data_IF_859545796226
#
_entry.id   IF_859545796226
#
_cell.length_a   1.000
_cell.length_b   1.000
_cell.length_c   1.000
_cell.angle_alpha   90.00
_cell.angle_beta   90.00
_cell.angle_gamma   90.00
#
_symmetry.space_group_name_H-M   'P 1'
#
loop_
_entity.id
_entity.type
_entity.pdbx_description
1 polymer ?
#
# COMPACT_ATOMS: atom_id res chain seq x y z
N UNK A 1 -21.97 -48.59 -2.39
CA UNK A 1 -20.61 -48.65 -1.13
C UNK A 1 -21.25 -46.98 -0.86
N UNK A 2 -21.41 -47.08 0.24
CA UNK A 2 -21.91 -45.13 1.00
C UNK A 2 -20.38 -44.79 1.41
N UNK A 3 -20.23 -43.39 0.59
CA UNK A 3 -18.83 -43.03 1.33
C UNK A 3 -18.98 -42.47 2.76
N UNK A 4 -17.89 -43.23 3.46
CA UNK A 4 -17.31 -42.74 4.79
C UNK A 4 -17.62 -41.58 4.80
N UNK A 5 -17.99 -40.73 4.93
CA UNK A 5 -17.77 -39.04 5.71
C UNK A 5 -16.53 -39.44 6.86
N UNK A 6 -15.28 -39.51 6.42
CA UNK A 6 -14.35 -38.77 7.09
C UNK A 6 -14.47 -37.21 7.85
N UNK A 7 -14.65 -37.42 9.03
CA UNK A 7 -14.38 -36.93 9.96
C UNK A 7 -13.29 -35.42 9.76
N UNK A 8 -13.95 -34.85 9.64
CA UNK A 8 -12.54 -33.41 9.33
C UNK A 8 -11.63 -33.21 10.54
N UNK A 9 -11.85 -33.79 11.65
CA UNK A 9 -10.93 -33.85 12.48
C UNK A 9 -9.40 -34.78 12.62
N UNK A 10 -8.55 -34.14 13.26
CA UNK A 10 -7.28 -34.62 13.47
C UNK A 10 -6.92 -35.82 13.93
N UNK A 11 -8.13 -36.23 14.82
CA UNK A 11 -7.82 -37.71 15.26
C UNK A 11 -7.71 -38.66 14.76
N UNK A 12 -8.33 -38.87 13.25
CA UNK A 12 -7.77 -39.36 12.09
C UNK A 12 -8.77 -40.80 12.58
N UNK A 13 -9.79 -40.62 13.42
CA UNK A 13 -10.77 -41.86 13.77
C UNK A 13 -11.82 -41.88 13.40
N UNK A 14 -13.11 -42.43 12.65
CA UNK A 14 -14.16 -42.42 12.17
C UNK A 14 -15.41 -42.01 13.57
N UNK A 15 -16.26 -41.33 13.46
CA UNK A 15 -16.79 -40.90 14.58
C UNK A 15 -17.43 -42.08 14.97
N UNK A 16 -17.97 -43.33 14.42
CA UNK A 16 -18.60 -44.11 14.78
C UNK A 16 -17.93 -45.03 15.94
N UNK A 17 -16.51 -44.88 15.75
CA UNK A 17 -15.24 -45.68 16.78
C UNK A 17 -14.78 -44.57 17.92
N UNK A 18 -15.04 -43.17 17.45
CA UNK A 18 -14.42 -42.39 18.65
C UNK A 18 -14.74 -42.57 19.80
N UNK A 19 -14.24 -42.39 20.78
CA UNK A 19 -14.04 -42.65 22.01
C UNK A 19 -13.45 -41.47 23.00
N UNK A 20 -14.09 -40.81 23.70
CA UNK A 20 -13.39 -39.60 24.54
C UNK A 20 -13.59 -39.67 25.88
N UNK A 21 -12.78 -39.18 26.96
CA UNK A 21 -13.04 -39.05 28.57
C UNK A 21 -12.12 -37.44 28.59
N UNK A 22 -13.16 -36.93 28.83
CA UNK A 22 -11.83 -35.78 29.27
C UNK A 22 -12.50 -34.94 31.34
N UNK A 23 -11.81 -34.50 31.60
CA UNK A 23 -11.41 -33.91 32.84
C UNK A 23 -10.91 -32.43 33.11
N UNK A 24 -11.38 -31.56 34.07
CA UNK A 24 -10.56 -30.50 34.07
C UNK A 24 -10.53 -30.31 35.37
N UNK A 25 -9.42 -29.44 35.65
CA UNK A 25 -9.34 -28.51 37.14
C UNK A 25 -8.98 -27.13 37.13
N UNK A 26 -8.94 -26.14 37.85
CA UNK A 26 -8.27 -25.18 38.17
C UNK A 26 -6.81 -25.57 38.63
N UNK A 27 -5.34 -24.71 38.01
CA UNK A 27 -4.60 -24.38 38.13
C UNK A 27 -4.33 -22.67 38.14
N UNK A 28 -3.61 -21.94 39.68
CA UNK A 28 -3.44 -21.05 39.90
C UNK A 28 -4.20 -19.68 38.76
N UNK A 29 -3.00 -19.83 37.44
CA UNK A 29 -3.64 -18.59 36.68
C UNK A 29 -4.07 -19.26 35.36
N UNK A 30 -4.58 -20.48 35.18
CA UNK A 30 -5.07 -21.43 34.12
C UNK A 30 -5.71 -22.59 34.26
N UNK A 31 -6.97 -23.19 33.29
CA UNK A 31 -8.13 -23.99 33.54
C UNK A 31 -7.02 -25.20 32.79
N UNK A 32 -6.60 -26.37 33.47
CA UNK A 32 -5.77 -27.99 33.08
C UNK A 32 -7.27 -28.42 32.74
N UNK A 33 -7.12 -28.88 30.93
CA UNK A 33 -7.54 -30.39 30.54
C UNK A 33 -6.93 -31.24 30.73
N UNK A 34 -7.29 -32.53 31.15
CA UNK A 34 -6.97 -34.19 30.68
C UNK A 34 -7.79 -34.77 29.80
N UNK A 35 -7.23 -35.19 28.63
CA UNK A 35 -8.20 -35.64 27.65
C UNK A 35 -7.85 -36.56 26.76
N UNK A 36 -8.66 -38.18 26.92
CA UNK A 36 -7.87 -39.09 26.44
C UNK A 36 -9.15 -39.53 25.05
N UNK A 37 -8.55 -39.97 24.12
CA UNK A 37 -9.31 -40.11 22.93
C UNK A 37 -8.35 -41.18 22.45
N UNK A 38 -9.66 -42.03 21.91
CA UNK A 38 -9.24 -43.42 21.14
C UNK A 38 -10.17 -43.94 20.35
N UNK A 39 -10.10 -45.00 19.37
CA UNK A 39 -10.77 -45.57 18.59
C UNK A 39 -11.67 -46.90 19.67
N UNK A 40 -12.73 -47.45 19.32
CA UNK A 40 -13.47 -48.57 20.21
C UNK A 40 -12.58 -49.64 19.31
N UNK A 41 -12.01 -49.84 17.86
CA UNK A 41 -11.59 -50.38 16.97
C UNK A 41 -10.35 -50.84 17.19
N UNK A 42 -9.31 -51.57 18.02
CA UNK A 42 -7.90 -52.09 18.32
C UNK A 42 -6.87 -51.94 16.83
N UNK A 43 -7.65 -51.72 15.75
CA UNK A 43 -6.41 -51.74 14.53
C UNK A 43 -6.39 -50.30 14.03
N UNK A 44 -7.40 -49.43 14.75
CA UNK A 44 -7.71 -47.82 14.41
C UNK A 44 -6.55 -47.05 15.14
N UNK A 45 -5.90 -45.71 15.06
CA UNK A 45 -5.34 -44.67 15.50
C UNK A 45 -3.88 -44.35 16.19
N UNK A 46 -3.32 -43.91 16.00
CA UNK A 46 -2.45 -42.78 16.69
C UNK A 46 -2.52 -41.47 16.71
N UNK A 47 -2.97 -40.65 17.48
CA UNK A 47 -2.72 -39.20 17.39
C UNK A 47 -1.59 -38.29 16.64
N UNK A 48 -1.34 -38.35 15.82
CA UNK A 48 -0.11 -37.69 14.92
C UNK A 48 0.32 -36.11 16.08
N UNK A 49 0.95 -35.76 16.01
CA UNK A 49 1.46 -34.28 16.76
C UNK A 49 0.89 -33.29 15.53
N UNK A 50 0.66 -33.70 14.76
CA UNK A 50 -0.55 -32.47 13.91
C UNK A 50 -1.85 -32.92 13.98
N UNK A 51 -2.65 -33.92 14.92
CA UNK A 51 -3.64 -34.10 15.00
C UNK A 51 -3.86 -33.49 16.50
N UNK A 52 -2.79 -33.50 17.50
CA UNK A 52 -3.04 -32.79 18.69
C UNK A 52 -3.45 -31.80 18.58
N UNK A 53 -2.41 -30.67 17.61
CA UNK A 53 -2.18 -29.75 17.32
C UNK A 53 -3.86 -28.99 17.32
N UNK A 54 -4.24 -29.28 16.21
CA UNK A 54 -4.93 -29.37 15.68
C UNK A 54 -6.41 -29.62 16.27
N UNK A 55 -6.32 -30.26 17.24
CA UNK A 55 -7.33 -30.59 18.38
C UNK A 55 -7.17 -29.41 19.71
N UNK A 56 -5.95 -29.38 19.57
CA UNK A 56 -5.69 -27.90 20.74
C UNK A 56 -5.86 -26.77 20.60
N UNK A 57 -5.76 -26.47 19.00
CA UNK A 57 -5.65 -25.27 18.00
C UNK A 57 -8.03 -25.10 18.40
N UNK A 58 -8.52 -26.24 18.14
CA UNK A 58 -10.25 -26.18 17.89
C UNK A 58 -10.80 -26.08 19.55
N UNK A 59 -10.08 -26.41 20.52
CA UNK A 59 -10.78 -26.19 21.62
C UNK A 59 -10.04 -24.64 22.36
N UNK A 60 -9.28 -24.40 21.72
CA UNK A 60 -8.52 -23.32 22.60
C UNK A 60 -9.09 -21.84 21.59
N UNK A 61 -9.71 -22.20 20.15
CA UNK A 61 -10.65 -21.07 19.74
C UNK A 61 -12.21 -21.31 19.93
N UNK A 62 -12.37 -22.26 20.65
CA UNK A 62 -13.67 -22.20 20.95
C UNK A 62 -13.95 -21.81 22.52
N UNK A 63 -13.17 -22.03 23.29
CA UNK A 63 -13.05 -21.51 25.03
C UNK A 63 -13.02 -20.15 24.92
N UNK A 64 -12.07 -19.63 24.31
CA UNK A 64 -11.66 -18.15 24.51
C UNK A 64 -11.92 -17.47 23.13
N UNK A 65 -13.51 -17.89 22.58
CA UNK A 65 -14.24 -17.24 21.39
C UNK A 65 -14.46 -15.89 21.79
N UNK A 66 -14.48 -15.37 22.63
CA UNK A 66 -15.03 -13.92 23.32
C UNK A 66 -14.37 -13.15 23.81
N UNK A 67 -13.23 -13.45 24.23
CA UNK A 67 -11.70 -13.27 24.35
C UNK A 67 -11.04 -13.01 23.23
N UNK A 68 -10.81 -13.65 21.92
CA UNK A 68 -10.10 -13.29 20.66
C UNK A 68 -10.97 -12.22 19.91
N UNK A 69 -12.18 -12.45 19.95
CA UNK A 69 -13.46 -11.24 19.38
C UNK A 69 -12.82 -10.20 20.36
N UNK A 70 -12.72 -10.05 21.56
CA UNK A 70 -12.78 -8.70 22.30
C UNK A 70 -11.19 -7.99 22.12
N UNK A 71 -10.44 -8.73 22.24
CA UNK A 71 -8.98 -8.76 21.62
C UNK A 71 -8.55 -8.17 19.86
N UNK A 72 -9.43 -8.55 19.33
CA UNK A 72 -9.76 -8.51 17.74
C UNK A 72 -10.74 -6.89 17.90
N UNK A 73 -11.11 -6.68 18.10
CA UNK A 73 -12.15 -5.23 19.05
C UNK A 73 -11.08 -4.17 18.99
N UNK A 74 -10.59 -4.47 19.66
CA UNK A 74 -9.37 -4.00 20.29
C UNK A 74 -8.34 -2.98 19.31
N UNK A 75 -7.56 -4.24 18.73
CA UNK A 75 -7.01 -4.48 17.45
C UNK A 75 -7.29 -3.18 16.00
N UNK A 76 -8.68 -3.84 16.15
CA UNK A 76 -8.79 -2.73 15.04
C UNK A 76 -9.30 -1.20 15.24
N UNK A 77 -9.68 -1.04 16.42
CA UNK A 77 -9.91 0.20 17.16
C UNK A 77 -8.79 0.68 16.89
N UNK A 78 -7.71 0.45 17.54
CA UNK A 78 -6.32 0.66 17.32
C UNK A 78 -5.63 1.47 16.38
N UNK A 79 -5.97 0.08 15.12
CA UNK A 79 -5.59 0.75 13.60
C UNK A 79 -6.06 1.38 13.01
N UNK A 80 -7.79 1.54 13.19
CA UNK A 80 -8.88 2.45 12.45
C UNK A 80 -8.31 3.70 12.85
N UNK A 81 -7.93 4.25 14.42
CA UNK A 81 -7.53 5.43 14.98
C UNK A 81 -6.32 5.62 14.24
N UNK A 82 -5.25 4.75 14.14
CA UNK A 82 -3.98 5.32 13.69
C UNK A 82 -4.10 5.42 12.08
N UNK A 83 -4.99 5.04 11.96
CA UNK A 83 -5.12 5.37 10.00
C UNK A 83 -5.55 6.63 9.95
N UNK A 84 -6.82 7.45 10.33
CA UNK A 84 -7.13 8.16 10.29
C UNK A 84 -6.49 9.49 10.65
N UNK A 85 -5.58 9.45 11.97
CA UNK A 85 -4.77 10.32 12.53
C UNK A 85 -3.73 10.65 11.81
N UNK A 86 -2.85 9.09 10.92
CA UNK A 86 -1.72 8.99 9.64
C UNK A 86 -2.17 9.59 8.44
N UNK A 87 -3.40 9.59 8.55
CA UNK A 87 -4.38 10.47 7.12
C UNK A 87 -4.49 11.81 7.50
N UNK A 88 -4.60 12.39 8.56
CA UNK A 88 -4.45 13.80 8.90
C UNK A 88 -3.10 14.12 9.19
N UNK A 89 -2.26 13.90 9.79
CA UNK A 89 -1.31 14.24 9.42
C UNK A 89 -0.57 14.14 8.45
N UNK A 90 -0.58 13.02 7.39
CA UNK A 90 0.05 12.91 6.18
C UNK A 90 -0.76 14.26 4.91
N UNK A 91 -1.96 14.51 4.89
CA UNK A 91 -2.71 15.47 4.51
C UNK A 91 -1.99 16.97 4.87
N UNK A 92 -1.60 17.35 6.08
CA UNK A 92 -0.81 18.27 6.66
C UNK A 92 0.70 18.61 6.25
N UNK A 93 1.05 17.47 6.20
CA UNK A 93 3.00 17.54 6.21
C UNK A 93 2.78 17.84 4.26
N UNK A 94 1.48 17.18 3.43
CA UNK A 94 1.24 17.67 2.17
C UNK A 94 1.06 18.79 1.91
N UNK A 95 0.00 19.39 2.40
CA UNK A 95 -0.86 20.70 2.30
C UNK A 95 0.71 22.27 2.44
N UNK A 96 1.83 21.72 3.87
CA UNK A 96 2.92 22.46 3.99
C UNK A 96 4.12 22.04 2.86
N UNK A 97 4.13 21.04 2.51
CA UNK A 97 4.82 21.18 0.82
C UNK A 97 4.43 21.72 0.07
N UNK A 98 3.15 21.72 -0.18
CA UNK A 98 2.72 22.35 -1.52
C UNK A 98 2.24 24.15 -1.32
N UNK A 99 2.37 24.13 -0.09
CA UNK A 99 2.07 25.75 -0.05
C UNK A 99 3.24 26.43 0.57
N UNK A 100 4.58 25.92 1.09
CA UNK A 100 5.67 26.43 2.20
C UNK A 100 6.61 27.05 1.28
N UNK A 101 7.05 27.83 1.70
CA UNK A 101 8.58 28.89 1.48
C UNK A 101 9.54 28.12 1.28
N UNK A 102 9.93 26.59 0.47
CA UNK A 102 11.00 25.94 0.16
C UNK A 102 12.19 26.11 -0.32
N UNK A 103 13.06 26.29 0.43
CA UNK A 103 14.23 26.53 -0.30
C UNK A 103 15.46 25.69 0.60
N UNK A 104 15.77 25.30 -0.64
CA UNK A 104 17.70 24.12 -0.09
C UNK A 104 18.28 24.88 -1.63
N UNK A 105 19.52 25.35 -0.77
CA UNK A 105 20.21 25.49 -1.66
C UNK A 105 21.69 24.16 -2.17
N UNK A 106 21.38 23.24 -1.79
CA UNK A 106 22.39 22.20 -1.82
C UNK A 106 21.42 21.69 -3.13
N UNK A 107 20.48 21.93 -3.27
CA UNK A 107 19.50 20.95 -4.67
C UNK A 107 19.66 22.01 -5.61
N UNK A 108 20.23 23.03 -5.72
CA UNK A 108 20.83 23.91 -7.03
C UNK A 108 21.96 23.38 -7.92
N UNK A 109 22.71 23.38 -7.54
CA UNK A 109 23.77 22.84 -8.32
C UNK A 109 23.66 21.23 -9.12
N UNK A 110 22.94 20.46 -8.22
CA UNK A 110 22.50 18.76 -9.03
C UNK A 110 21.46 19.41 -9.52
N UNK A 111 20.43 19.95 -10.05
CA UNK A 111 19.51 20.09 -10.90
C UNK A 111 19.99 21.05 -12.39
N UNK A 112 20.91 21.83 -11.93
CA UNK A 112 21.63 22.25 -12.88
C UNK A 112 22.39 21.47 -13.46
N UNK A 113 23.11 20.79 -13.07
CA UNK A 113 23.83 19.64 -13.63
C UNK A 113 23.23 18.67 -14.31
N UNK A 114 21.99 18.22 -13.42
CA UNK A 114 21.00 17.17 -14.43
C UNK A 114 20.64 17.88 -15.36
N UNK A 115 19.70 19.08 -15.60
CA UNK A 115 19.24 19.56 -16.83
C UNK A 115 20.45 19.96 -17.79
N UNK A 116 21.82 19.49 -17.72
CA UNK A 116 22.95 20.12 -18.51
C UNK A 116 22.74 18.46 -19.27
N UNK A 117 22.92 17.44 -18.63
CA UNK A 117 23.04 15.99 -18.32
C UNK A 117 21.75 15.34 -19.32
N UNK A 118 20.66 15.98 -18.86
CA UNK A 118 19.59 15.26 -19.80
C UNK A 118 19.42 15.90 -21.09
N UNK A 119 20.22 17.54 -21.36
CA UNK A 119 20.08 18.05 -22.81
C UNK A 119 20.94 17.01 -24.36
N UNK A 120 22.07 16.47 -23.38
CA UNK A 120 22.90 15.82 -23.68
C UNK A 120 22.82 14.63 -24.20
N UNK A 121 21.59 13.66 -23.26
CA UNK A 121 21.01 12.03 -23.52
C UNK A 121 19.94 12.15 -24.87
N UNK A 122 20.58 10.67 -25.38
CA UNK A 122 19.97 10.72 -26.98
C UNK A 122 18.77 9.80 -26.73
N UNK A 123 17.51 9.79 -27.03
CA UNK A 123 16.63 8.50 -26.59
C UNK A 123 15.37 9.46 -25.76
N UNK A 124 15.33 8.36 -25.11
CA UNK A 124 13.62 8.52 -24.12
C UNK A 124 14.28 8.89 -22.39
N UNK A 125 13.96 10.17 -22.24
CA UNK A 125 14.26 10.88 -20.95
C UNK A 125 13.30 10.51 -19.72
N UNK A 126 13.07 9.07 -19.61
CA UNK A 126 13.00 8.80 -18.65
C UNK A 126 13.48 7.85 -17.65
N UNK A 127 13.31 7.88 -15.97
CA UNK A 127 14.46 7.26 -15.44
C UNK A 127 14.96 6.13 -15.75
N UNK A 128 14.38 4.71 -15.88
CA UNK A 128 14.59 3.83 -16.36
C UNK A 128 15.60 3.69 -17.38
N UNK A 129 15.33 4.30 -18.55
CA UNK A 129 16.37 4.53 -19.73
C UNK A 129 17.94 5.63 -19.83
N UNK A 130 17.52 6.44 -18.37
CA UNK A 130 18.93 7.51 -18.28
C UNK A 130 20.41 6.24 -18.58
N UNK A 131 21.51 6.83 -18.30
CA UNK A 131 23.02 6.49 -18.22
C UNK A 131 22.54 6.56 -16.42
N UNK A 132 23.68 5.44 -16.46
CA UNK A 132 23.77 4.98 -15.09
C UNK A 132 24.39 6.58 -14.24
N UNK A 133 25.48 7.47 -14.61
CA UNK A 133 25.52 8.51 -14.12
C UNK A 133 24.38 9.96 -13.90
N UNK A 134 23.29 9.72 -14.81
CA UNK A 134 22.25 10.38 -14.55
C UNK A 134 21.04 10.02 -13.72
N UNK A 135 21.24 8.81 -14.03
CA UNK A 135 20.51 7.73 -12.74
C UNK A 135 20.45 8.32 -11.22
N UNK A 136 22.17 8.02 -10.70
CA UNK A 136 22.89 8.49 -9.91
C UNK A 136 22.79 10.19 -9.18
N UNK A 137 22.72 11.03 -10.28
CA UNK A 137 22.15 12.15 -9.92
C UNK A 137 20.68 12.49 -9.55
N UNK A 138 19.72 11.66 -10.24
CA UNK A 138 18.38 11.78 -9.85
C UNK A 138 18.21 11.15 -8.56
N UNK A 139 18.96 10.52 -8.19
CA UNK A 139 18.66 9.49 -6.70
C UNK A 139 19.57 10.27 -5.44
N UNK A 140 20.50 10.83 -5.78
CA UNK A 140 21.05 12.48 -4.76
C UNK A 140 20.03 12.82 -5.20
N UNK A 141 19.26 13.42 -6.20
CA UNK A 141 18.14 14.77 -5.82
C UNK A 141 17.00 14.47 -4.85
N UNK A 142 16.79 12.85 -5.27
CA UNK A 142 15.59 12.81 -4.39
C UNK A 142 15.68 12.44 -3.16
N UNK A 143 17.16 12.16 -3.11
CA UNK A 143 17.62 11.70 -1.09
C UNK A 143 17.97 13.00 -0.23
N UNK A 144 18.34 14.26 -1.16
CA UNK A 144 18.18 15.48 -0.94
C UNK A 144 16.97 15.72 -0.68
N UNK A 145 16.30 15.85 -1.53
CA UNK A 145 14.75 15.99 -1.04
C UNK A 145 14.45 15.42 0.05
N UNK A 146 14.76 14.16 0.63
CA UNK A 146 14.65 13.23 1.59
C UNK A 146 14.68 14.18 3.15
N UNK A 147 15.68 14.82 2.60
CA UNK A 147 16.07 15.46 4.31
C UNK A 147 15.16 16.39 4.64
N UNK A 148 14.32 17.15 3.76
CA UNK A 148 13.71 18.19 4.52
C UNK A 148 12.54 17.40 5.34
N UNK A 149 12.30 18.36 6.16
CA UNK A 149 11.85 17.77 7.92
C UNK A 149 10.17 17.31 7.30
N UNK A 150 9.52 18.22 6.40
CA UNK A 150 8.21 17.38 6.24
C UNK A 150 7.94 16.31 5.70
N UNK A 151 9.08 16.07 4.16
CA UNK A 151 9.03 15.17 3.60
C UNK A 151 9.68 13.61 3.93
N UNK A 152 10.81 14.39 5.27
CA UNK A 152 11.20 12.95 6.01
C UNK A 152 10.22 12.87 7.12
N UNK A 153 9.28 13.41 7.25
CA UNK A 153 7.88 12.99 8.43
C UNK A 153 7.08 12.75 7.84
N UNK A 154 6.98 12.83 6.49
CA UNK A 154 6.03 12.35 5.73
C UNK A 154 6.20 10.64 5.38
N UNK A 155 7.82 10.67 4.99
CA UNK A 155 8.30 8.86 4.45
C UNK A 155 8.00 8.44 5.42
N UNK A 156 8.80 8.95 7.10
CA UNK A 156 8.54 8.25 7.73
C UNK A 156 6.98 7.63 8.63
N UNK A 157 6.41 8.41 8.54
CA UNK A 157 4.52 8.62 8.34
C UNK A 157 4.21 6.82 7.70
N UNK A 158 4.71 7.32 5.88
CA UNK A 158 4.30 5.98 5.15
C UNK A 158 4.76 4.70 5.99
N UNK A 159 6.27 4.95 6.44
CA UNK A 159 7.26 3.52 7.00
C UNK A 159 6.33 3.23 7.96
N UNK A 160 5.85 4.07 8.66
CA UNK A 160 5.22 3.35 10.30
C UNK A 160 4.06 2.93 9.33
N UNK A 161 2.86 3.77 8.93
CA UNK A 161 1.90 2.87 8.48
C UNK A 161 2.01 1.39 7.56
N UNK A 162 3.26 1.13 6.83
CA UNK A 162 3.88 -0.13 6.17
C UNK A 162 3.96 -1.14 7.09
N UNK A 163 4.87 -0.66 8.34
CA UNK A 163 4.90 -1.40 9.32
C UNK A 163 3.67 -2.00 10.07
N UNK A 164 2.88 -1.26 10.72
CA UNK A 164 1.78 -1.76 11.10
C UNK A 164 0.78 -2.44 10.48
N UNK A 165 0.50 -2.72 8.83
CA UNK A 165 0.41 -3.56 8.10
C UNK A 165 1.18 -4.47 8.35
N UNK A 166 2.62 -4.82 8.27
CA UNK A 166 2.87 -5.82 8.61
C UNK A 166 3.23 -6.42 9.76
N UNK A 167 2.97 -5.74 11.18
CA UNK A 167 2.49 -6.64 12.29
C UNK A 167 1.57 -7.34 12.38
N UNK A 168 0.54 -7.10 11.65
CA UNK A 168 -0.70 -8.01 11.80
C UNK A 168 -0.31 -8.99 11.17
N UNK A 169 0.36 -9.60 10.62
CA UNK A 169 0.52 -10.44 9.63
C UNK A 169 1.40 -11.32 9.83
N UNK A 170 2.71 -10.85 10.12
CA UNK A 170 4.51 -11.24 10.34
C UNK A 170 5.16 -10.72 11.15
N UNK A 171 5.60 -11.33 11.94
CA UNK A 171 6.74 -10.66 12.89
C UNK A 171 7.95 -10.20 12.32
N UNK A 172 7.91 -10.23 11.04
CA UNK A 172 9.27 -9.77 10.55
C UNK A 172 8.79 -8.73 9.96
N UNK A 173 9.82 -7.10 10.15
CA UNK A 173 9.28 -5.55 9.85
C UNK A 173 10.34 -5.83 8.34
N UNK A 174 9.43 -5.01 7.58
CA UNK A 174 10.08 -4.44 6.07
C UNK A 174 11.10 -3.64 6.96
N UNK A 175 12.44 -3.66 5.56
CA UNK A 175 13.32 -2.67 5.97
C UNK A 175 13.49 -1.14 5.25
N UNK A 176 14.01 -0.57 6.33
CA UNK A 176 13.13 1.45 5.66
C UNK A 176 14.43 1.10 4.57
N UNK A 177 13.96 1.65 3.50
CA UNK A 177 15.46 2.31 2.29
C UNK A 177 14.92 3.89 2.64
N UNK A 178 16.23 4.21 1.56
CA UNK A 178 16.16 5.62 0.95
C UNK A 178 15.09 5.83 -0.02
N UNK A 179 14.21 7.08 0.50
CA UNK A 179 13.65 7.22 -0.98
C UNK A 179 13.66 7.00 -1.92
N UNK A 180 15.30 7.22 -2.47
CA UNK A 180 15.14 7.23 -4.20
C UNK A 180 15.08 5.52 -4.04
N UNK A 181 15.22 5.17 -3.33
CA UNK A 181 15.67 3.11 -3.74
C UNK A 181 13.80 2.58 -3.43
N UNK A 182 12.83 3.13 -2.78
CA UNK A 182 11.63 2.29 -2.53
C UNK A 182 11.12 2.70 -4.13
N UNK A 183 10.63 1.10 -3.71
CA UNK A 183 9.59 0.77 -5.55
C UNK A 183 8.40 1.58 -5.25
N UNK A 184 7.69 1.58 -4.34
CA UNK A 184 6.59 2.32 -4.63
C UNK A 184 6.32 3.80 -4.73
N UNK A 185 8.43 4.15 -4.82
CA UNK A 185 8.26 5.64 -4.94
C UNK A 185 8.65 6.03 -6.12
N UNK A 186 8.62 5.31 -6.93
CA UNK A 186 9.53 5.24 -8.64
C UNK A 186 8.75 6.57 -9.41
N UNK A 187 7.74 7.16 -8.68
CA UNK A 187 6.75 7.95 -9.68
C UNK A 187 8.09 9.45 -9.06
N UNK A 188 8.41 9.54 -8.00
CA UNK A 188 9.22 10.38 -7.65
C UNK A 188 10.71 10.56 -8.74
N UNK A 189 11.15 9.66 -8.82
CA UNK A 189 12.27 9.79 -9.80
C UNK A 189 12.42 10.08 -11.08
N UNK A 190 10.97 9.52 -11.54
CA UNK A 190 10.50 9.98 -13.19
C UNK A 190 9.97 11.64 -12.88
N UNK A 191 9.78 11.98 -11.83
CA UNK A 191 8.87 13.31 -11.62
C UNK A 191 10.09 14.71 -11.70
N UNK A 192 11.07 13.89 -10.67
CA UNK A 192 12.66 14.77 -10.68
C UNK A 192 12.91 14.82 -12.25
N UNK A 193 13.32 13.61 -13.17
CA UNK A 193 13.73 13.93 -14.39
C UNK A 193 12.47 14.90 -15.60
N UNK A 194 11.20 15.09 -15.12
CA UNK A 194 10.26 15.95 -15.75
C UNK A 194 10.60 17.20 -15.35
N UNK A 195 10.14 17.65 -14.31
CA UNK A 195 10.23 18.59 -13.67
C UNK A 195 11.82 19.69 -13.98
N UNK A 196 13.06 18.76 -13.83
CA UNK A 196 14.37 18.95 -14.73
C UNK A 196 14.34 19.33 -16.21
N UNK A 197 13.43 18.36 -16.72
CA UNK A 197 13.40 18.89 -18.41
C UNK A 197 12.26 20.47 -18.50
N UNK A 198 11.49 20.56 -17.86
CA UNK A 198 11.05 21.90 -17.69
C UNK A 198 11.47 23.08 -17.86
N UNK A 199 12.57 22.76 -16.80
CA UNK A 199 13.72 23.91 -16.51
C UNK A 199 14.27 24.34 -17.43
N UNK A 200 14.80 23.28 -18.74
CA UNK A 200 15.58 23.48 -19.70
C UNK A 200 14.44 24.02 -21.05
N UNK A 201 13.15 23.98 -20.74
CA UNK A 201 12.60 24.29 -22.37
C UNK A 201 12.20 25.63 -22.15
N UNK A 202 11.85 26.33 -20.83
CA UNK A 202 11.18 27.72 -20.73
C UNK A 202 9.64 27.88 -21.04
N UNK A 203 9.26 26.82 -20.94
CA UNK A 203 7.63 26.53 -21.39
C UNK A 203 6.54 25.85 -20.20
N UNK A 204 5.50 26.36 -19.87
CA UNK A 204 5.06 25.38 -18.86
C UNK A 204 3.79 24.75 -19.84
N UNK A 205 3.45 23.48 -19.31
CA UNK A 205 2.17 23.30 -19.64
C UNK A 205 0.90 24.03 -19.15
N UNK A 206 0.33 24.47 -19.86
CA UNK A 206 -1.60 24.80 -19.32
C UNK A 206 -2.20 24.10 -18.93
N UNK A 207 -3.46 24.00 -18.07
CA UNK A 207 -3.78 23.31 -16.92
C UNK A 207 -4.66 22.05 -18.00
N UNK A 208 -4.98 22.34 -19.20
CA UNK A 208 -5.61 21.70 -20.04
C UNK A 208 -5.22 20.48 -20.74
N UNK A 209 -3.79 19.99 -20.97
CA UNK A 209 -2.89 19.37 -21.74
C UNK A 209 -2.69 18.01 -20.68
N UNK A 210 -3.33 17.98 -19.56
CA UNK A 210 -2.34 17.10 -18.77
C UNK A 210 -3.39 15.61 -18.38
N UNK A 211 -4.83 15.67 -19.34
CA UNK A 211 -5.77 15.17 -19.60
C UNK A 211 -5.45 13.64 -20.04
N UNK A 212 -4.44 13.43 -21.45
CA UNK A 212 -4.05 12.40 -21.83
C UNK A 212 -3.12 11.16 -21.60
N UNK A 213 -3.29 10.65 -20.31
CA UNK A 213 -2.40 9.54 -20.40
C UNK A 213 -2.83 8.24 -20.84
N UNK A 214 -1.98 7.20 -21.84
CA UNK A 214 -2.51 6.34 -22.26
C UNK A 214 -1.88 5.39 -21.04
N UNK A 215 -3.66 4.66 -20.33
CA UNK A 215 -3.21 3.17 -19.90
C UNK A 215 -2.85 2.47 -20.96
N UNK A 216 -2.07 1.32 -20.07
CA UNK A 216 -1.80 0.14 -21.14
C UNK A 216 -2.53 -1.22 -20.59
N UNK A 217 -4.01 -0.92 -21.56
CA UNK A 217 -4.79 -1.71 -21.16
C UNK A 217 -4.00 -3.18 -21.98
N UNK A 218 -3.75 -4.24 -21.39
CA UNK A 218 -3.08 -5.59 -22.04
C UNK A 218 -4.01 -6.53 -22.02
N UNK A 219 -4.82 -6.17 -23.40
CA UNK A 219 -5.99 -7.59 -23.94
C UNK A 219 -6.13 -7.29 -25.16
N UNK A 220 -5.55 -8.15 -26.01
CA UNK A 220 -6.10 -7.91 -27.79
C UNK A 220 -7.32 -8.41 -28.01
N UNK A 221 -7.62 -7.89 -29.03
CA UNK A 221 -9.27 -8.27 -29.29
C UNK A 221 -8.88 -8.69 -30.72
N UNK A 222 -10.19 -9.87 -30.82
CA UNK A 222 -10.55 -10.76 -32.11
C UNK A 222 -10.91 -9.95 -33.17
N UNK A 223 -10.90 -10.98 -34.42
CA UNK A 223 -10.82 -10.35 -36.23
C UNK A 223 -12.84 -10.08 -36.22
N UNK A 224 -12.72 -9.57 -36.91
CA UNK A 224 -14.14 -9.41 -38.18
C UNK A 224 -14.86 -8.30 -37.79
N UNK A 225 -15.63 -7.50 -38.43
CA UNK A 225 -15.20 -7.46 -40.03
C UNK A 225 -16.51 -6.45 -41.36
N UNK A 226 -15.69 -5.66 -41.74
CA UNK A 226 -16.26 -5.00 -42.57
C UNK A 226 -17.05 -3.96 -42.85
N UNK A 227 -16.70 -3.01 -43.83
CA UNK A 227 -16.45 -1.73 -44.78
C UNK A 227 -16.61 -0.28 -45.03
N UNK A 228 -15.34 0.11 -45.27
CA UNK A 228 -15.26 1.36 -46.26
C UNK A 228 -16.40 2.35 -46.25
N UNK A 229 -15.49 3.69 -46.46
CA UNK A 229 -16.03 4.65 -47.42
C UNK A 229 -16.19 6.03 -46.45
N UNK A 230 -14.71 6.67 -46.96
CA UNK A 230 -14.72 8.23 -47.40
C UNK A 230 -13.43 9.01 -47.28
N UNK A 231 -12.57 9.50 -47.57
CA UNK A 231 -11.57 10.25 -48.35
C UNK A 231 -10.95 11.26 -47.31
N UNK A 232 -10.15 11.30 -47.39
CA UNK A 232 -9.18 12.42 -46.58
C UNK A 232 -9.53 14.13 -47.42
N UNK A 233 -9.22 14.84 -47.08
CA UNK A 233 -8.18 15.93 -47.37
C UNK A 233 -7.23 16.28 -46.50
N UNK A 234 -5.80 15.98 -46.93
CA UNK A 234 -4.43 16.05 -46.38
C UNK A 234 -4.45 17.64 -46.09
N UNK A 235 -4.08 18.12 -44.84
CA UNK A 235 -3.56 19.17 -44.50
C UNK A 235 -2.01 19.04 -43.68
N UNK A 236 -1.44 20.04 -44.62
CA UNK A 236 0.18 19.92 -44.90
C UNK A 236 0.59 19.83 -43.22
N UNK A 237 1.58 19.40 -43.39
CA UNK A 237 2.83 19.43 -42.15
C UNK A 237 3.90 19.95 -42.16
N UNK A 238 2.91 21.31 -41.31
CA UNK A 238 3.93 22.22 -40.88
C UNK A 238 5.17 21.71 -39.86
N UNK A 239 5.79 21.35 -40.51
CA UNK A 239 7.39 20.92 -40.07
C UNK A 239 8.15 22.32 -39.31
N UNK A 240 7.57 22.65 -37.73
CA UNK A 240 7.73 23.92 -37.12
C UNK A 240 9.30 23.01 -36.50
N UNK A 241 10.35 23.25 -37.15
CA UNK A 241 11.40 23.15 -35.95
C UNK A 241 11.71 24.31 -35.62
N UNK A 242 11.14 24.12 -34.35
CA UNK A 242 10.86 25.09 -33.09
C UNK A 242 12.61 25.36 -32.44
N UNK A 243 13.12 26.18 -33.37
CA UNK A 243 14.75 26.85 -32.69
C UNK A 243 14.58 26.78 -31.28
N UNK A 244 14.75 26.27 -30.56
CA UNK A 244 15.18 26.36 -28.96
C UNK A 244 15.78 26.75 -29.40
N UNK A 245 15.83 28.37 -28.45
CA UNK A 245 16.90 29.33 -28.25
C UNK A 245 17.40 29.23 -26.68
N UNK A 246 18.58 28.47 -26.79
CA UNK A 246 18.86 28.44 -25.46
C UNK A 246 19.20 29.31 -24.73
N UNK A 247 18.19 29.69 -23.45
CA UNK A 247 18.70 30.66 -22.81
C UNK A 247 19.39 29.98 -21.07
N UNK A 248 20.35 30.70 -20.67
CA UNK A 248 21.04 30.25 -19.42
C UNK A 248 19.69 30.22 -18.67
N UNK A 249 20.00 28.93 -17.93
CA UNK A 249 19.13 28.65 -16.51
C UNK A 249 19.41 29.32 -15.59
N UNK A 250 18.75 30.45 -15.48
CA UNK A 250 18.91 31.60 -14.11
C UNK A 250 18.44 30.93 -12.56
N UNK A 251 19.18 31.40 -11.42
CA UNK A 251 19.11 30.84 -9.73
C UNK A 251 17.73 30.92 -9.83
N UNK A 252 16.79 32.20 -10.61
CA UNK A 252 15.35 31.97 -10.28
C UNK A 252 14.36 31.04 -10.61
N UNK A 253 15.08 30.16 -12.14
CA UNK A 253 14.49 29.15 -12.51
C UNK A 253 14.57 28.21 -11.44
N UNK A 254 15.98 27.61 -10.81
CA UNK A 254 16.62 27.01 -10.30
C UNK A 254 15.45 26.51 -9.09
N UNK A 255 15.43 28.09 -8.93
CA UNK A 255 14.93 27.71 -7.49
C UNK A 255 13.03 28.04 -7.48
N UNK A 256 12.80 28.26 -8.71
CA UNK A 256 10.97 27.71 -8.98
C UNK A 256 10.96 26.12 -9.24
N UNK A 257 12.18 25.80 -9.80
CA UNK A 257 12.01 24.04 -10.03
C UNK A 257 12.08 23.55 -8.58
N UNK A 258 12.69 24.08 -7.53
CA UNK A 258 12.78 23.28 -6.39
C UNK A 258 11.33 23.09 -5.72
N UNK A 259 10.76 24.55 -5.75
CA UNK A 259 9.08 24.29 -5.45
C UNK A 259 8.07 23.63 -6.17
N UNK A 260 7.96 23.55 -7.47
CA UNK A 260 7.94 22.39 -8.20
C UNK A 260 8.27 21.21 -7.62
N UNK A 261 9.47 20.62 -7.17
CA UNK A 261 9.72 19.38 -7.14
C UNK A 261 9.17 18.69 -5.72
N UNK A 262 8.73 20.29 -4.67
CA UNK A 262 8.18 19.75 -3.24
C UNK A 262 6.41 19.66 -3.47
N UNK A 263 6.08 20.39 -3.92
CA UNK A 263 4.32 20.66 -4.77
C UNK A 263 4.63 19.30 -5.22
N UNK A 264 5.19 18.67 -6.39
CA UNK A 264 5.09 17.58 -7.10
C UNK A 264 4.98 16.32 -5.93
N UNK A 265 5.93 16.50 -5.32
CA UNK A 265 6.17 15.29 -3.79
C UNK A 265 5.04 14.94 -3.02
N UNK A 266 4.14 16.11 -2.45
CA UNK A 266 3.12 16.31 -1.70
C UNK A 266 2.24 15.15 -2.51
N UNK A 267 1.75 15.54 -3.96
CA UNK A 267 0.91 14.89 -4.79
C UNK A 267 1.05 13.44 -4.68
N UNK A 268 2.74 13.08 -4.86
CA UNK A 268 2.77 11.36 -4.77
C UNK A 268 2.62 11.12 -3.49
N UNK A 269 3.05 11.46 -2.51
CA UNK A 269 2.49 11.06 -1.24
C UNK A 269 0.95 11.12 -1.03
N UNK A 270 0.40 11.91 -1.49
CA UNK A 270 -1.03 11.75 -1.69
C UNK A 270 -1.30 10.37 -1.99
N UNK A 271 -1.05 9.81 -3.50
CA UNK A 271 -1.37 9.09 -3.91
C UNK A 271 -0.96 7.54 -3.17
N UNK A 272 0.49 8.20 -2.83
CA UNK A 272 1.11 6.17 -1.61
C UNK A 272 0.58 6.52 -0.64
N UNK A 273 -0.23 7.09 0.31
CA UNK A 273 -0.69 7.22 1.39
C UNK A 273 -2.17 6.46 1.52
N UNK A 274 -2.74 7.26 0.31
CA UNK A 274 -4.27 6.31 -0.19
C UNK A 274 -3.99 5.26 -1.06
N UNK A 275 -3.10 4.68 -1.24
CA UNK A 275 -3.04 3.09 -2.23
C UNK A 275 -4.18 2.41 -1.10
N UNK A 276 -4.74 1.86 -1.96
CA UNK A 276 -5.49 0.73 -1.04
C UNK A 276 -4.72 -0.48 -0.60
N UNK A 277 -3.69 -0.47 -0.82
CA UNK A 277 -2.87 -1.46 -0.04
C UNK A 277 -2.32 -1.42 0.98
N UNK A 278 -2.62 -0.32 1.86
CA UNK A 278 -2.21 0.26 2.69
C UNK A 278 -3.45 0.98 4.18
N UNK A 279 -4.44 1.19 3.32
CA UNK A 279 -5.26 1.62 3.36
C UNK A 279 -6.17 0.83 3.93
N UNK A 280 -6.09 -0.93 2.98
CA UNK A 280 -7.01 -1.98 3.13
C UNK A 280 -6.16 -2.78 4.18
N UNK A 281 -4.96 -3.09 4.15
CA UNK A 281 -4.44 -3.32 5.10
C UNK A 281 -4.38 -3.03 6.57
N UNK A 282 -4.85 -1.73 6.85
CA UNK A 282 -5.37 -0.56 8.03
C UNK A 282 -6.71 -1.34 8.38
N UNK A 283 -7.54 -1.58 7.54
CA UNK A 283 -8.95 -1.79 7.59
C UNK A 283 -9.33 -3.22 7.99
N UNK A 284 -10.47 -3.60 8.31
CA UNK A 284 -10.81 -4.70 9.30
C UNK A 284 -10.97 -5.79 8.11
N UNK A 285 -10.39 -7.13 8.07
CA UNK A 285 -10.35 -8.21 7.23
C UNK A 285 -12.06 -8.72 7.59
N UNK A 286 -12.60 -9.03 6.12
CA UNK A 286 -13.76 -9.61 5.70
C UNK A 286 -14.10 -10.46 6.76
N UNK A 287 -13.16 -11.53 6.78
CA UNK A 287 -13.37 -12.60 7.86
C UNK A 287 -13.72 -12.44 9.67
N UNK A 288 -12.91 -11.17 9.83
CA UNK A 288 -13.26 -10.51 11.18
C UNK A 288 -14.69 -10.24 11.16
N UNK A 289 -14.92 -9.17 10.13
CA UNK A 289 -16.23 -8.46 10.11
C UNK A 289 -17.20 -9.39 10.06
N UNK A 290 -17.00 -10.75 9.43
CA UNK A 290 -18.63 -11.19 9.70
C UNK A 290 -18.43 -12.29 11.34
N UNK A 291 -17.26 -12.44 11.85
CA UNK A 291 -17.13 -12.43 13.20
C UNK A 291 -17.74 -11.78 14.28
N UNK A 292 -17.89 -10.32 14.38
CA UNK A 292 -18.11 -9.85 14.66
C UNK A 292 -19.63 -9.28 14.37
N UNK A 293 -20.05 -9.54 12.82
CA UNK A 293 -21.58 -9.53 12.81
C UNK A 293 -22.43 -10.75 13.20
N UNK A 294 -21.95 -11.82 13.54
CA UNK A 294 -22.40 -13.16 14.30
C UNK A 294 -22.65 -12.94 16.07
N UNK A 295 -21.38 -12.32 16.24
CA UNK A 295 -21.43 -12.03 17.60
C UNK A 295 -22.85 -10.90 17.95
N UNK A 296 -22.72 -9.87 17.45
CA UNK A 296 -24.01 -8.85 17.07
C UNK A 296 -25.46 -9.65 17.02
N UNK A 297 -25.54 -10.38 16.25
CA UNK A 297 -26.34 -11.07 16.19
C UNK A 297 -27.16 -12.09 16.85
N UNK A 298 -26.28 -13.08 17.44
CA UNK A 298 -26.15 -13.58 18.48
C UNK A 298 -26.54 -13.07 19.78
N UNK A 299 -25.91 -11.46 20.02
CA UNK A 299 -26.56 -10.67 21.35
C UNK A 299 -28.11 -10.15 20.89
N UNK A 300 -29.01 -10.44 19.76
CA UNK A 300 -30.04 -9.73 19.96
C UNK A 300 -30.31 -8.67 18.75
N UNK A 301 -29.37 -8.12 17.98
CA UNK A 301 -28.85 -7.29 16.93
C UNK A 301 -29.40 -7.50 15.49
N UNK A 302 -30.23 -6.64 14.91
CA UNK A 302 -30.28 -6.88 13.41
C UNK A 302 -29.20 -7.41 12.73
N UNK A 303 -29.07 -8.02 11.68
CA UNK A 303 -28.23 -8.36 10.74
C UNK A 303 -27.78 -6.89 10.09
N UNK A 304 -28.18 -6.09 9.98
CA UNK A 304 -28.36 -4.60 9.20
C UNK A 304 -28.62 -3.48 10.31
N UNK A 305 -28.21 -3.58 11.68
CA UNK A 305 -28.00 -2.92 12.44
C UNK A 305 -26.72 -1.83 12.38
N UNK A 306 -26.74 -1.03 12.01
CA UNK A 306 -25.55 0.35 11.61
C UNK A 306 -25.98 0.82 12.85
N UNK A 307 -24.95 0.73 14.02
CA UNK A 307 -24.28 1.96 14.55
C UNK A 307 -23.92 3.22 13.88
N UNK A 308 -24.80 4.34 14.04
CA UNK A 308 -24.67 5.65 13.66
C UNK A 308 -23.27 5.99 14.28
N UNK A 309 -22.14 5.96 13.72
CA UNK A 309 -20.71 6.59 14.52
C UNK A 309 -21.81 7.80 14.99
N UNK A 310 -21.40 8.11 16.00
CA UNK A 310 -21.46 9.65 16.33
C UNK A 310 -20.62 10.56 15.72
N UNK A 311 -21.60 11.64 14.73
CA UNK A 311 -20.58 12.56 14.46
C UNK A 311 -20.42 13.45 15.36
N UNK A 312 -18.95 13.42 15.91
CA UNK A 312 -18.63 14.62 17.12
C UNK A 312 -18.36 15.90 16.58
N UNK A 313 -19.57 16.65 16.92
CA UNK A 313 -19.72 17.95 16.58
C UNK A 313 -18.35 18.65 16.78
N UNK A 314 -18.09 19.41 15.22
CA UNK A 314 -17.29 20.53 15.88
C UNK A 314 -17.21 21.46 16.21
N UNK A 315 -16.93 22.19 17.89
CA UNK A 315 -17.47 23.31 17.99
C UNK A 315 -15.93 23.66 18.41
#
# INVERSE_FOLDING_TARGET
MPARRRSPGGYRIPLEHLRWYAAFHRKEDSVHIHMVVFSSNLKEGYLTKQGIRQVKSAFGRRIFRQDLLHIYEQKTEYRDALGRDAERTMAELIAQMETGQLQNENLEQPILELSRRLQNTKGKTVYGYLPPTAKALVDAIVDELAKEERVAAAYDLWNQMREEVCRTYSEQLPERLLLSKQKEFKAVRNMVVREVLQLGRGEHPTADEIVHMPTPSGTPPAQSGLPYGAHHPQQEAAHHQRTQTHRAVSHADTARCVLQLFHSMGRIFREQSASDAIQTGLHIDRKRHRMLREKRMALGHKADDHEEIPQHSQR
#
